data_IF_670921819628
#
_entry.id   IF_670921819628
#
_cell.length_a   1.000
_cell.length_b   1.000
_cell.length_c   1.000
_cell.angle_alpha   90.00
_cell.angle_beta   90.00
_cell.angle_gamma   90.00
#
_symmetry.space_group_name_H-M   'P 1'
#
loop_
_entity.id
_entity.type
_entity.pdbx_description
1 polymer ?
#
# COMPACT_ATOMS: atom_id res chain seq x y z
N UNK A 1 4.15 11.24 13.89
CA UNK A 1 3.55 9.47 13.65
C UNK A 1 4.56 9.51 12.54
N UNK A 2 5.19 8.28 12.36
CA UNK A 2 5.39 7.47 11.07
C UNK A 2 4.60 6.67 10.30
N UNK A 3 4.49 7.12 9.02
CA UNK A 3 3.50 7.04 7.96
C UNK A 3 4.21 5.76 7.10
N UNK A 4 3.29 4.76 6.61
CA UNK A 4 3.85 3.69 5.84
C UNK A 4 2.70 3.89 4.59
N UNK A 5 3.43 4.24 3.51
CA UNK A 5 2.60 3.77 2.21
C UNK A 5 2.34 2.43 1.64
N UNK A 6 1.26 1.89 1.69
CA UNK A 6 0.86 0.92 1.35
C UNK A 6 0.47 0.52 0.04
N UNK A 7 0.96 -0.03 -1.20
CA UNK A 7 -0.18 0.03 -1.86
C UNK A 7 0.36 -1.31 -2.53
N UNK A 8 -1.55 -1.82 -2.75
CA UNK A 8 -1.35 -3.25 -3.38
C UNK A 8 -2.40 -2.93 -4.55
N UNK A 9 -1.77 -4.36 -5.13
CA UNK A 9 -2.83 -4.75 -6.60
C UNK A 9 -3.75 -6.18 -6.10
N UNK A 10 -5.16 -5.67 -5.99
CA UNK A 10 -6.16 -6.46 -5.74
C UNK A 10 -6.32 -7.54 -6.37
N UNK A 11 -5.89 -7.69 -7.38
CA UNK A 11 -6.09 -8.65 -8.57
C UNK A 11 -4.79 -9.38 -8.86
N UNK A 12 -3.55 -9.45 -8.07
CA UNK A 12 -2.43 -10.13 -7.97
C UNK A 12 -2.96 -11.73 -6.54
N UNK A 13 -2.24 -13.15 -6.93
CA UNK A 13 -2.20 -13.69 -6.18
C UNK A 13 -3.28 -13.96 -5.41
N UNK A 14 -4.22 -14.80 -6.72
CA UNK A 14 -5.95 -14.96 -6.30
C UNK A 14 -6.85 -13.97 -5.31
N UNK A 15 -6.73 -12.65 -5.25
CA UNK A 15 -7.07 -11.67 -4.19
C UNK A 15 -6.76 -11.99 -3.05
N UNK A 16 -5.83 -12.98 -2.39
CA UNK A 16 -5.01 -13.31 -1.06
C UNK A 16 -4.83 -11.89 -0.13
N UNK A 17 -4.64 -10.82 -1.29
CA UNK A 17 -4.43 -9.36 -0.36
C UNK A 17 -5.67 -8.70 0.39
N UNK A 18 -6.76 -9.33 -0.32
CA UNK A 18 -7.67 -8.08 0.00
C UNK A 18 -8.15 -8.97 1.22
N UNK A 19 -7.98 -10.29 2.04
CA UNK A 19 -8.08 -11.40 3.33
C UNK A 19 -6.98 -10.62 4.45
N UNK A 20 -6.18 -10.04 3.50
CA UNK A 20 -5.17 -9.80 4.44
C UNK A 20 -4.88 -7.92 5.08
N UNK A 21 -5.95 -7.22 4.49
CA UNK A 21 -5.80 -5.96 4.80
C UNK A 21 -5.69 -6.08 6.12
N UNK A 22 -6.68 -6.13 6.93
CA UNK A 22 -6.94 -5.60 8.10
C UNK A 22 -5.73 -6.54 9.52
N UNK A 23 -5.08 -7.62 9.24
CA UNK A 23 -3.84 -8.07 9.73
C UNK A 23 -2.50 -7.49 9.29
N UNK A 24 -2.66 -6.88 7.72
CA UNK A 24 -1.16 -6.01 7.77
C UNK A 24 -1.18 -4.52 8.10
N UNK A 25 -3.19 -3.70 8.24
CA UNK A 25 -2.82 -2.71 9.00
C UNK A 25 -3.18 -2.53 10.51
N UNK A 26 -3.28 -3.62 11.22
CA UNK A 26 -3.14 -4.14 12.56
C UNK A 26 -1.60 -4.20 12.84
N UNK A 27 -1.00 -4.90 11.83
CA UNK A 27 0.65 -5.00 12.93
C UNK A 27 1.30 -3.85 12.65
N UNK A 28 0.92 -3.13 11.81
CA UNK A 28 2.03 -1.72 11.53
C UNK A 28 1.50 -0.77 12.49
N UNK A 29 0.45 -0.93 13.06
CA UNK A 29 -0.63 0.06 14.15
C UNK A 29 0.18 -0.28 15.37
N UNK A 30 0.47 -1.70 15.63
CA UNK A 30 0.47 -1.90 17.08
C UNK A 30 1.91 -1.68 17.05
N UNK A 31 2.60 -1.38 16.31
CA UNK A 31 4.14 -0.95 15.79
C UNK A 31 4.49 0.32 15.85
N UNK A 32 3.10 1.35 15.90
CA UNK A 32 3.32 2.35 16.21
C UNK A 32 2.94 3.43 14.72
N UNK A 33 2.96 2.86 13.37
CA UNK A 33 2.79 3.46 12.18
C UNK A 33 1.52 3.61 12.02
N UNK A 34 1.23 4.71 10.61
CA UNK A 34 0.37 5.15 9.99
C UNK A 34 0.09 4.41 9.01
N UNK A 35 -0.87 3.48 8.41
CA UNK A 35 -1.32 3.18 6.74
C UNK A 35 -1.70 3.94 5.82
N UNK A 36 -1.00 4.68 5.26
CA UNK A 36 -1.53 5.02 4.14
C UNK A 36 -2.11 4.13 2.83
N UNK A 37 -3.33 3.91 2.92
CA UNK A 37 -3.65 2.36 1.81
C UNK A 37 -3.75 3.26 0.23
N UNK A 38 -3.16 2.59 -0.64
CA UNK A 38 -3.45 2.57 -2.37
C UNK A 38 -3.58 1.51 -2.90
N UNK A 39 -4.48 1.40 -3.54
CA UNK A 39 -5.13 0.43 -4.12
C UNK A 39 -5.23 0.46 -5.64
N UNK A 40 -4.64 -0.41 -6.61
CA UNK A 40 -4.00 -0.23 -7.59
C UNK A 40 -5.21 -0.33 -8.73
N UNK A 41 -5.36 0.36 -9.92
CA UNK A 41 -6.39 0.12 -10.72
C UNK A 41 -5.80 -0.29 -11.60
N UNK A 42 -6.00 -1.17 -12.67
CA UNK A 42 -5.84 -2.00 -14.17
C UNK A 42 -4.96 -0.50 -15.02
N UNK A 43 -6.65 0.27 -15.02
CA UNK A 43 -6.05 1.62 -15.63
C UNK A 43 -6.10 2.74 -15.48
N UNK A 44 -4.85 2.83 -14.60
CA UNK A 44 -4.29 3.89 -13.49
C UNK A 44 -2.66 3.34 -13.79
N UNK A 45 -1.42 4.08 -14.58
CA UNK A 45 -0.61 3.98 -14.18
C UNK A 45 0.13 3.63 -12.63
N UNK A 46 0.81 2.90 -12.00
CA UNK A 46 1.38 2.56 -10.59
C UNK A 46 2.18 4.22 -10.03
N UNK A 47 2.90 4.45 -11.16
CA UNK A 47 3.22 5.86 -10.78
C UNK A 47 2.58 7.00 -10.02
N UNK A 48 0.93 6.73 -9.88
CA UNK A 48 0.33 7.68 -9.61
C UNK A 48 0.65 7.53 -7.82
N UNK A 49 0.71 5.94 -7.60
CA UNK A 49 0.73 5.75 -6.51
C UNK A 49 1.51 7.28 -5.77
N UNK A 50 2.16 7.03 -6.39
CA UNK A 50 4.12 8.03 -5.28
C UNK A 50 3.82 9.75 -5.82
N UNK A 51 2.52 10.10 -6.37
CA UNK A 51 2.60 11.25 -6.64
C UNK A 51 2.44 11.91 -5.16
N UNK A 52 1.79 11.58 -3.82
CA UNK A 52 1.60 12.33 -2.67
C UNK A 52 2.66 12.20 -1.95
N UNK A 53 3.89 11.62 -2.44
CA UNK A 53 5.46 11.68 -1.77
C UNK A 53 6.22 12.86 -1.36
N UNK A 54 6.10 14.23 -2.12
CA UNK A 54 6.26 15.31 -2.29
C UNK A 54 5.92 15.90 -0.92
N UNK A 55 4.49 15.72 -0.67
CA UNK A 55 3.62 16.51 0.06
C UNK A 55 3.63 15.50 1.60
N UNK A 56 3.93 14.10 1.47
CA UNK A 56 3.95 12.96 2.85
C UNK A 56 5.69 12.54 3.06
N UNK A 57 5.56 12.97 4.11
CA UNK A 57 7.04 11.99 4.76
C UNK A 57 6.45 10.56 5.14
N UNK A 58 6.29 9.64 4.18
CA UNK A 58 6.77 8.43 4.21
C UNK A 58 8.01 8.37 4.90
N UNK A 59 8.02 6.90 5.74
CA UNK A 59 9.15 6.44 6.70
C UNK A 59 9.70 4.95 6.03
N UNK A 60 8.59 4.58 5.01
CA UNK A 60 8.50 3.47 3.95
C UNK A 60 7.89 2.99 3.21
N UNK A 61 7.57 2.48 2.24
CA UNK A 61 6.61 2.05 1.08
C UNK A 61 6.44 0.39 1.49
N UNK A 62 4.88 0.15 1.74
CA UNK A 62 5.03 -1.55 1.08
C UNK A 62 4.49 -2.15 0.20
N UNK A 63 5.28 -2.63 -0.69
CA UNK A 63 3.92 -2.89 -1.97
C UNK A 63 3.73 -4.58 -1.68
N UNK A 64 2.66 -4.71 -1.79
CA UNK A 64 1.68 -5.94 -2.39
C UNK A 64 1.24 -6.65 -3.43
N UNK A 65 1.87 -7.36 -4.02
CA UNK A 65 1.00 -7.89 -5.11
C UNK A 65 1.79 -7.92 -6.82
N UNK A 66 1.94 -8.53 -7.66
CA UNK A 66 2.84 -8.06 -8.98
C UNK A 66 2.13 -7.04 -9.63
N UNK A 67 3.29 -6.00 -9.89
CA UNK A 67 3.29 -4.70 -10.72
C UNK A 67 3.74 -5.04 -11.91
N UNK A 68 2.25 -4.86 -12.70
CA UNK A 68 2.59 -5.06 -14.35
C UNK A 68 3.10 -3.08 -14.01
N UNK A 69 4.63 -3.72 -15.41
CA UNK A 69 4.58 -1.86 -15.85
C UNK A 69 3.66 -0.69 -16.77
#
# INVERSE_FOLDING_TARGET
>A
MKKVKFIYNPYSGENLILDQLDKVIKIHQDAGYTIVPYRINKEVDVINAFNDFKENNYYYVLIAGEMEP
#
